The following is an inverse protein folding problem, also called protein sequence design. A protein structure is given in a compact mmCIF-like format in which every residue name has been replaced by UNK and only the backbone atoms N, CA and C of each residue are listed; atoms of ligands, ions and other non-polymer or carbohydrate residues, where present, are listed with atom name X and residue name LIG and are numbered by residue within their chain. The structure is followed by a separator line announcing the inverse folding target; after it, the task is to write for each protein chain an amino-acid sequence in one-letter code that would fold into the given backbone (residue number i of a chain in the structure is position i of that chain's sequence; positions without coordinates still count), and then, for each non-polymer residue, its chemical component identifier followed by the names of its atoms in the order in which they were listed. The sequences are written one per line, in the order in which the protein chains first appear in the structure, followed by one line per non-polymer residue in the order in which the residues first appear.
data_IF_473684047514
#
_entry.id   IF_473684047514
#
_cell.length_a   1.000
_cell.length_b   1.000
_cell.length_c   1.000
_cell.angle_alpha   90.00
_cell.angle_beta   90.00
_cell.angle_gamma   90.00
#
_symmetry.space_group_name_H-M   'P 1'
#
loop_
_entity.id
_entity.type
_entity.pdbx_description
1 polymer ?
#
# COMPACT_ATOMS: atom_id res chain seq x y z
N UNK A 1 0.57 -16.86 15.08
CA UNK A 1 0.64 -15.62 14.92
C UNK A 1 -0.33 -15.07 15.15
N UNK A 2 -1.22 -14.11 15.25
CA UNK A 2 -2.66 -13.63 15.34
C UNK A 2 -3.15 -13.49 13.60
N UNK A 3 -4.09 -13.89 13.70
CA UNK A 3 -4.66 -14.53 13.06
C UNK A 3 -5.02 -13.39 12.06
N UNK A 4 -4.64 -13.54 10.58
CA UNK A 4 -5.01 -12.04 9.98
C UNK A 4 -7.15 -12.21 9.67
N UNK A 5 -7.49 -10.75 9.45
CA UNK A 5 -8.40 -10.68 9.31
C UNK A 5 -9.00 -10.24 8.08
N UNK A 6 -10.10 -10.06 7.82
CA UNK A 6 -10.72 -8.85 6.75
C UNK A 6 -11.80 -8.31 7.35
N UNK A 7 -11.46 -6.74 7.39
CA UNK A 7 -12.22 -5.77 7.96
C UNK A 7 -12.73 -4.74 6.63
N UNK A 8 -13.81 -4.56 6.73
CA UNK A 8 -14.48 -3.32 6.26
C UNK A 8 -14.21 -1.65 7.00
N UNK A 9 -13.54 -1.65 6.41
CA UNK A 9 -12.65 -0.07 6.61
C UNK A 9 -13.43 0.87 5.83
N UNK A 10 -14.20 2.02 6.72
CA UNK A 10 -14.46 2.70 5.75
C UNK A 10 -13.98 4.29 6.37
N UNK A 11 -13.32 4.71 4.77
CA UNK A 11 -12.39 6.09 5.37
C UNK A 11 -12.92 7.57 4.91
N UNK A 12 -14.29 7.36 4.19
CA UNK A 12 -15.27 8.65 4.87
C UNK A 12 -16.24 8.93 5.69
N UNK A 13 -16.41 10.00 5.70
CA UNK A 13 -17.46 9.94 6.94
C UNK A 13 -18.81 9.90 6.63
N UNK A 14 -19.11 9.81 5.43
CA UNK A 14 -20.04 9.62 4.75
C UNK A 14 -20.62 7.86 4.50
N UNK A 15 -19.86 7.46 4.78
CA UNK A 15 -19.69 5.87 4.54
C UNK A 15 -19.18 5.12 2.87
N UNK A 16 -19.18 6.31 1.94
CA UNK A 16 -18.96 6.07 0.48
C UNK A 16 -17.53 5.06 0.23
N UNK A 17 -16.65 5.10 1.00
CA UNK A 17 -15.07 4.88 0.91
C UNK A 17 -15.15 3.22 1.17
N UNK A 18 -15.69 2.70 1.14
CA UNK A 18 -15.47 1.48 1.96
C UNK A 18 -14.31 0.50 1.31
N UNK A 19 -13.31 0.01 1.88
CA UNK A 19 -12.22 -0.80 1.87
C UNK A 19 -12.70 -2.53 2.61
N UNK A 20 -12.38 -3.33 1.93
CA UNK A 20 -12.34 -4.60 2.83
C UNK A 20 -10.29 -4.84 2.40
N UNK A 21 -9.74 -5.13 3.93
CA UNK A 21 -8.72 -4.65 4.15
C UNK A 21 -8.27 -6.21 5.01
N UNK A 22 -7.09 -7.19 4.73
CA UNK A 22 -6.72 -7.71 5.32
C UNK A 22 -5.55 -7.33 6.65
N UNK A 23 -6.34 -7.23 7.78
CA UNK A 23 -5.25 -6.99 8.85
C UNK A 23 -5.35 -7.81 10.06
N UNK A 24 -4.24 -7.26 11.08
CA UNK A 24 -4.08 -8.13 12.41
C UNK A 24 -4.07 -7.14 13.38
N UNK A 25 -5.26 -7.74 14.32
CA UNK A 25 -5.50 -7.02 15.42
C UNK A 25 -4.79 -6.91 16.33
N UNK A 26 -3.88 -5.87 17.13
CA UNK A 26 -2.98 -5.56 17.93
C UNK A 26 -3.70 -4.86 18.86
N UNK A 27 -4.79 -4.18 19.49
CA UNK A 27 -5.49 -4.22 20.42
C UNK A 27 -6.96 -3.97 20.59
N UNK A 28 -7.70 -3.71 21.70
CA UNK A 28 -9.41 -3.12 20.81
C UNK A 28 -8.93 -1.58 20.62
N UNK A 29 -10.02 -1.76 19.06
CA UNK A 29 -9.96 -0.64 18.70
C UNK A 29 -8.71 -0.71 17.34
N UNK A 30 -7.39 -1.37 17.23
CA UNK A 30 -6.24 -0.96 16.77
C UNK A 30 -6.17 -2.50 15.80
N UNK A 31 -5.76 -2.38 14.42
CA UNK A 31 -5.23 -3.31 13.66
C UNK A 31 -4.13 -2.49 13.04
N UNK A 32 -3.08 -3.50 12.39
CA UNK A 32 -2.12 -3.42 11.99
C UNK A 32 -2.57 -3.85 10.47
N UNK A 33 -2.65 -2.62 9.21
CA UNK A 33 -2.66 -2.79 7.93
C UNK A 33 -1.59 -3.83 7.40
N UNK A 34 -2.28 -4.61 7.06
CA UNK A 34 -1.31 -5.78 5.91
C UNK A 34 -1.30 -6.07 4.36
N UNK A 35 -1.94 -5.06 3.88
CA UNK A 35 -2.25 -4.91 2.20
C UNK A 35 -2.40 -3.23 2.01
N UNK A 36 -2.11 -3.26 0.52
CA UNK A 36 -2.07 -1.65 0.69
C UNK A 36 -3.38 -1.14 0.31
N UNK A 37 -3.99 -0.30 0.98
CA UNK A 37 -5.03 0.87 0.92
C UNK A 37 -5.03 1.30 -0.37
N UNK A 38 -6.56 1.74 -1.09
CA UNK A 38 -6.29 2.77 -2.29
C UNK A 38 -7.54 3.60 -2.17
N UNK A 39 -8.29 3.43 -1.11
CA UNK A 39 -9.07 5.02 -1.27
C UNK A 39 -8.13 5.71 0.13
N UNK A 40 -7.43 5.42 0.66
CA UNK A 40 -6.41 6.27 1.68
C UNK A 40 -5.41 6.70 1.56
N UNK A 41 -4.78 6.98 0.46
CA UNK A 41 -3.05 7.26 -0.10
C UNK A 41 -2.41 7.05 1.50
N UNK A 42 -2.91 8.03 2.57
CA UNK A 42 -1.95 8.83 3.66
C UNK A 42 -1.75 7.36 4.70
N UNK A 43 -2.38 6.06 4.62
CA UNK A 43 -2.13 5.32 4.87
C UNK A 43 -1.41 4.40 4.17
N UNK A 44 -0.32 3.13 5.08
CA UNK A 44 0.70 2.44 4.43
C UNK A 44 0.55 1.07 4.73
N UNK A 45 0.71 0.36 4.65
CA UNK A 45 1.37 -1.23 4.72
C UNK A 45 2.05 -1.23 5.86
N UNK A 46 1.51 -1.81 7.12
CA UNK A 46 2.04 -2.21 8.08
C UNK A 46 1.85 -0.71 9.23
N UNK A 47 1.36 -0.45 8.94
CA UNK A 47 0.68 0.89 9.80
C UNK A 47 -0.23 0.40 11.07
N UNK A 48 -0.36 1.09 11.63
CA UNK A 48 -1.53 0.66 12.59
C UNK A 48 -2.77 2.11 12.85
N UNK A 49 -3.70 1.29 12.68
CA UNK A 49 -4.69 2.26 12.64
C UNK A 49 -5.27 2.10 13.72
N UNK A 50 -6.67 3.03 14.26
CA UNK A 50 -7.55 3.41 14.94
C UNK A 50 -8.99 3.57 14.09
N UNK A 51 -9.95 2.49 14.53
CA UNK A 51 -11.21 2.30 13.91
C UNK A 51 -12.53 2.48 14.74
N UNK A 52 -13.45 2.84 14.63
CA UNK A 52 -14.54 2.80 15.01
C UNK A 52 -15.76 2.68 14.79
N UNK A 53 -16.25 1.82 15.35
CA UNK A 53 -16.94 0.65 14.87
C UNK A 53 -18.66 1.40 14.71
N UNK A 54 -19.48 1.64 13.52
CA UNK A 54 -20.78 1.73 14.06
C UNK A 54 -21.57 1.15 13.07
N UNK A 55 -22.34 0.37 13.38
CA UNK A 55 -22.97 -0.53 12.64
C UNK A 55 -22.98 -1.80 11.62
N UNK A 56 -21.71 -2.24 12.40
CA UNK A 56 -21.02 -3.55 11.19
C UNK A 56 -20.24 -2.83 10.83
N UNK A 57 -19.67 -1.85 10.56
CA UNK A 57 -18.86 -0.65 9.65
C UNK A 57 -17.55 0.00 10.68
N UNK A 58 -16.28 -0.49 10.11
CA UNK A 58 -15.60 0.12 10.77
C UNK A 58 -15.33 1.43 9.99
N UNK A 59 -15.12 2.81 10.98
CA UNK A 59 -15.03 4.04 10.12
C UNK A 59 -13.16 4.10 10.62
N UNK A 60 -11.94 4.71 9.94
CA UNK A 60 -11.06 5.11 9.94
C UNK A 60 -11.19 6.38 11.15
N UNK A 61 -10.28 6.44 12.15
CA UNK A 61 -10.41 7.14 12.84
C UNK A 61 -8.41 8.45 12.32
N UNK A 62 -7.58 7.33 12.81
CA UNK A 62 -6.47 7.80 12.97
C UNK A 62 -5.19 6.72 12.59
N UNK A 63 -4.38 7.23 12.20
CA UNK A 63 -3.05 6.35 12.29
C UNK A 63 -2.17 6.95 13.30
N UNK A 64 -2.33 5.35 14.38
CA UNK A 64 -1.74 5.81 15.99
C UNK A 64 -0.23 5.62 15.76
N UNK A 65 0.04 4.34 14.33
CA UNK A 65 1.86 4.35 14.61
C UNK A 65 2.04 4.62 12.65
N UNK A 66 2.89 5.15 12.65
CA UNK A 66 3.15 4.81 10.88
C UNK A 66 4.58 3.90 10.76
N UNK A 67 3.87 2.75 10.24
CA UNK A 67 5.33 2.02 9.59
C UNK A 67 6.72 2.39 9.21
N UNK A 68 7.63 1.63 9.10
CA UNK A 68 8.95 1.95 8.52
C UNK A 68 8.82 2.18 7.43
N UNK A 69 7.83 1.75 6.85
CA UNK A 69 7.81 2.09 5.05
C UNK A 69 7.88 3.08 4.25
N UNK A 70 7.98 3.74 3.22
CA UNK A 70 8.15 4.87 2.11
C UNK A 70 6.85 3.62 1.34
N UNK A 71 6.02 4.79 1.09
CA UNK A 71 5.15 3.84 -0.03
C UNK A 71 5.28 5.12 -1.16
N UNK A 72 5.90 4.40 -2.71
CA UNK A 72 5.71 5.02 -3.82
C UNK A 72 4.06 4.08 -4.59
N UNK A 73 3.46 5.14 -5.58
CA UNK A 73 2.18 4.81 -6.60
C UNK A 73 2.51 5.26 -7.75
N UNK A 74 2.72 4.31 -8.64
CA UNK A 74 2.47 4.81 -10.09
C UNK A 74 1.26 4.27 -10.88
N UNK A 75 0.62 4.98 -11.73
CA UNK A 75 -0.36 4.85 -12.71
C UNK A 75 0.33 4.30 -14.04
N UNK A 76 0.10 3.26 -14.59
CA UNK A 76 1.26 2.80 -15.76
C UNK A 76 0.38 2.28 -17.00
N UNK A 77 1.02 2.55 -18.25
CA UNK A 77 0.04 1.77 -19.11
C UNK A 77 0.23 0.36 -18.96
N UNK A 78 -0.36 -0.16 -19.95
CA UNK A 78 -0.17 -1.57 -19.86
C UNK A 78 0.61 -2.44 -20.44
N UNK A 79 1.34 -1.71 -21.71
CA UNK A 79 2.80 -1.47 -22.08
C UNK A 79 3.91 -1.54 -20.68
N UNK A 80 4.04 -0.89 -20.48
CA UNK A 80 4.48 0.04 -19.20
C UNK A 80 4.70 -1.17 -17.98
N UNK A 81 3.54 -1.58 -17.56
CA UNK A 81 3.24 -1.71 -16.35
C UNK A 81 3.84 -3.43 -16.48
N UNK A 82 4.01 -4.08 -17.67
CA UNK A 82 4.03 -5.18 -18.45
C UNK A 82 5.81 -5.14 -19.26
N UNK A 83 6.33 -4.45 -19.15
CA UNK A 83 7.89 -4.36 -18.63
C UNK A 83 8.64 -5.06 -18.17
N UNK A 84 9.87 -5.42 -18.63
CA UNK A 84 11.20 -5.72 -18.35
C UNK A 84 11.55 -4.65 -17.22
N UNK A 85 11.44 -3.62 -17.44
CA UNK A 85 12.16 -2.90 -16.46
C UNK A 85 11.33 -2.79 -15.22
N UNK A 86 10.07 -3.12 -15.42
CA UNK A 86 9.15 -2.82 -14.48
C UNK A 86 9.28 -4.16 -13.65
N UNK A 87 9.48 -4.99 -14.14
CA UNK A 87 10.10 -6.89 -13.65
C UNK A 87 10.72 -6.57 -12.87
N UNK A 88 12.39 -6.33 -13.44
CA UNK A 88 13.47 -5.80 -12.66
C UNK A 88 13.45 -4.99 -11.57
N UNK A 89 12.53 -3.60 -11.49
CA UNK A 89 12.49 -3.17 -10.17
C UNK A 89 11.76 -3.59 -9.25
N UNK A 90 10.31 -4.76 -9.18
CA UNK A 90 9.90 -5.12 -8.35
C UNK A 90 10.98 -6.11 -8.07
N UNK A 91 11.87 -6.69 -8.55
CA UNK A 91 12.83 -7.79 -8.11
C UNK A 91 13.58 -7.22 -7.40
N UNK A 92 14.19 -6.15 -7.42
CA UNK A 92 15.30 -5.23 -6.44
C UNK A 92 14.15 -4.94 -5.14
N UNK A 93 13.19 -4.36 -5.55
CA UNK A 93 12.68 -4.24 -4.05
C UNK A 93 12.50 -5.25 -3.21
N UNK A 94 11.87 -6.29 -3.80
CA UNK A 94 12.19 -7.48 -2.83
C UNK A 94 13.59 -8.07 -2.64
N UNK A 95 14.43 -8.02 -2.85
CA UNK A 95 15.76 -7.97 -2.40
C UNK A 95 16.15 -7.21 -1.36
N UNK A 96 15.66 -6.32 -1.76
CA UNK A 96 15.69 -5.28 -0.31
C UNK A 96 15.31 -5.29 0.25
N UNK A 97 14.03 -6.53 0.51
CA UNK A 97 13.09 -5.90 1.82
C UNK A 97 11.76 -5.90 1.53
N UNK A 98 12.11 -4.73 0.67
CA UNK A 98 10.44 -3.93 0.05
C UNK A 98 9.58 -5.22 -0.33
N UNK A 99 8.24 -4.91 -0.51
CA UNK A 99 6.67 -5.31 -0.83
C UNK A 99 6.05 -4.37 -1.86
N UNK A 100 5.64 -4.71 -3.17
CA UNK A 100 5.23 -4.23 -3.87
C UNK A 100 3.50 -5.30 -4.55
N UNK A 101 3.13 -4.34 -4.83
CA UNK A 101 1.31 -4.84 -5.05
C UNK A 101 1.24 -4.19 -6.60
N UNK A 102 0.37 -4.89 -6.96
CA UNK A 102 0.55 -4.52 -8.81
C UNK A 102 -1.73 -4.39 -8.91
N UNK A 103 -2.08 -3.54 -8.84
CA UNK A 103 -3.54 -3.51 -8.31
C UNK A 103 -4.20 -2.86 -9.68
N UNK A 104 -5.39 -3.79 -10.33
CA UNK A 104 -6.06 -3.50 -11.49
C UNK A 104 -5.26 -3.46 -12.92
N UNK A 105 -4.19 -3.67 -12.61
CA UNK A 105 -2.93 -4.30 -13.68
C UNK A 105 -2.18 -3.20 -14.23
N UNK A 106 -2.30 -1.81 -13.69
CA UNK A 106 -2.02 -0.58 -14.11
C UNK A 106 -0.98 0.10 -13.14
N UNK A 107 -1.87 -0.20 -11.55
CA UNK A 107 -1.88 0.12 -10.86
C UNK A 107 -0.35 0.01 -10.01
N UNK A 108 0.89 0.12 -9.82
CA UNK A 108 2.09 -0.31 -9.23
C UNK A 108 2.11 0.46 -8.03
N UNK A 109 1.85 -0.16 -6.46
CA UNK A 109 2.64 0.24 -5.72
C UNK A 109 3.87 -0.17 -4.86
N UNK A 110 4.75 0.68 -3.80
CA UNK A 110 5.86 -0.04 -3.80
C UNK A 110 5.78 -0.02 -1.81
N UNK A 111 6.31 -0.65 -1.40
CA UNK A 111 6.96 -0.34 -0.05
C UNK A 111 7.99 -0.29 0.29
N UNK A 112 8.42 -0.07 0.79
CA UNK A 112 10.04 0.28 1.10
C UNK A 112 10.58 0.69 2.18
N UNK A 113 11.76 0.42 2.78
CA UNK A 113 12.09 0.55 3.90
C UNK A 113 12.93 2.54 3.74
N UNK A 114 12.74 2.88 4.60
CA UNK A 114 13.17 4.51 4.26
C UNK A 114 15.13 4.41 3.73
N UNK A 115 16.06 3.40 3.87
CA UNK A 115 17.38 3.00 4.29
C UNK A 115 17.57 1.85 3.26
N UNK A 116 16.45 1.42 2.43
CA UNK A 116 16.87 0.48 1.64
C UNK A 116 18.03 1.54 0.55
N UNK A 117 18.60 0.31 -0.03
CA UNK A 117 19.83 0.97 -1.05
C UNK A 117 19.19 1.37 -2.48
N UNK A 118 18.19 0.95 -2.77
CA UNK A 118 17.26 1.00 -3.93
C UNK A 118 17.08 2.52 -3.96
N UNK A 119 17.22 3.28 -5.11
CA UNK A 119 16.64 4.67 -5.05
C UNK A 119 15.21 4.15 -5.83
N UNK A 120 14.16 3.82 -5.38
CA UNK A 120 13.09 3.61 -6.58
C UNK A 120 12.21 4.64 -7.18
N UNK A 121 13.04 6.10 -6.54
CA UNK A 121 12.09 7.01 -7.64
C UNK A 121 12.49 7.59 -8.98
N UNK A 122 14.31 7.39 -8.56
CA UNK A 122 14.96 6.90 -9.52
C UNK A 122 14.91 6.03 -10.60
N UNK A 123 15.15 4.85 -10.03
CA UNK A 123 14.93 4.05 -10.58
C UNK A 123 13.00 3.89 -11.54
N UNK A 124 12.69 4.10 -11.42
CA UNK A 124 11.30 4.56 -12.17
C UNK A 124 11.08 5.79 -13.06
N UNK A 125 11.94 7.02 -12.75
CA UNK A 125 12.65 8.02 -13.73
C UNK A 125 12.85 7.61 -14.83
N UNK A 126 13.76 6.68 -14.73
CA UNK A 126 14.20 6.20 -15.94
C UNK A 126 13.66 4.76 -16.73
N UNK A 127 12.42 4.27 -15.89
CA UNK A 127 11.96 3.52 -16.70
C UNK A 127 10.92 4.44 -17.36
N UNK A 128 10.52 5.31 -17.50
CA UNK A 128 9.41 6.14 -17.37
C UNK A 128 10.22 6.88 -19.11
N UNK A 129 11.01 7.51 -18.67
CA UNK A 129 11.95 8.24 -19.71
C UNK A 129 11.52 7.40 -21.16
N UNK A 130 11.56 6.16 -21.03
CA UNK A 130 11.60 5.31 -22.16
C UNK A 130 10.21 5.12 -23.05
N UNK A 131 9.13 5.59 -21.74
CA UNK A 131 7.63 5.24 -22.44
C UNK A 131 7.16 6.74 -22.95
N UNK A 132 8.12 8.00 -23.06
CA UNK A 132 7.37 9.19 -23.49
C UNK A 132 7.90 9.76 -24.89
N UNK A 133 8.52 8.43 -25.54
CA UNK A 133 8.54 8.57 -27.03
C UNK A 133 7.13 8.35 -27.76
#
# INVERSE_FOLDING_TARGET
MPDTVGLHICFDESGREIEVLDVTPVAHDKYRIEETPIFNPGIALGDIIRVKEKQGISYYVETVQKSAYKRYAWLLSKEAAGSREISALKQAVKENGGRYEQIFGGFLVIHIQKDAAVDVEAEMSRILAKFEL
#
